data_IF_748337612891
#
_entry.id   IF_748337612891
#
_cell.length_a   1.000
_cell.length_b   1.000
_cell.length_c   1.000
_cell.angle_alpha   90.00
_cell.angle_beta   90.00
_cell.angle_gamma   90.00
#
_symmetry.space_group_name_H-M   'P 1'
#
loop_
_entity.id
_entity.type
_entity.pdbx_description
1 polymer ?
#
# COMPACT_ATOMS: atom_id res chain seq x y z
N UNK A 1 -8.34 -13.98 -22.38
CA UNK A 1 -8.03 -13.22 -20.96
C UNK A 1 -9.12 -13.90 -19.82
N UNK A 2 -8.54 -15.07 -18.80
CA UNK A 2 -9.60 -15.35 -17.81
C UNK A 2 -9.70 -14.33 -17.14
N UNK A 3 -10.93 -14.14 -16.97
CA UNK A 3 -11.66 -12.95 -15.76
C UNK A 3 -10.71 -13.12 -14.60
N UNK A 4 -10.52 -12.06 -13.37
CA UNK A 4 -10.05 -12.65 -11.82
C UNK A 4 -11.27 -13.64 -11.34
N UNK A 5 -11.02 -14.19 -11.32
CA UNK A 5 -11.97 -15.04 -10.39
C UNK A 5 -12.33 -14.40 -8.89
N UNK A 6 -11.62 -13.38 -8.43
CA UNK A 6 -12.35 -12.50 -7.53
C UNK A 6 -12.99 -11.68 -7.56
N UNK A 7 -13.36 -11.52 -9.01
CA UNK A 7 -13.77 -9.81 -8.88
C UNK A 7 -15.29 -10.34 -8.72
N UNK A 8 -15.76 -10.91 -8.69
CA UNK A 8 -17.73 -11.60 -8.83
C UNK A 8 -17.49 -11.88 -7.40
N UNK A 9 -18.94 -11.49 -6.59
CA UNK A 9 -19.48 -12.28 -5.84
C UNK A 9 -18.86 -13.83 -5.59
N UNK A 10 -18.37 -14.30 -4.17
CA UNK A 10 -17.86 -15.41 -3.64
C UNK A 10 -18.60 -15.73 -2.88
N UNK A 11 -19.02 -17.22 -2.22
CA UNK A 11 -19.39 -17.68 -1.20
C UNK A 11 -17.85 -17.76 -0.03
N UNK A 12 -18.50 -16.87 1.49
CA UNK A 12 -17.34 -16.77 2.31
C UNK A 12 -17.28 -14.97 2.76
N UNK A 13 -17.72 -14.44 1.35
CA UNK A 13 -17.98 -12.92 1.63
C UNK A 13 -18.77 -12.53 2.91
N UNK A 14 -18.05 -11.40 3.57
CA UNK A 14 -18.51 -10.45 4.89
C UNK A 14 -19.68 -9.69 4.31
N UNK A 15 -21.09 -9.61 5.05
CA UNK A 15 -21.39 -8.68 4.01
C UNK A 15 -22.44 -7.91 5.01
N UNK A 16 -23.63 -6.55 5.11
CA UNK A 16 -24.02 -6.05 5.88
C UNK A 16 -25.34 -5.31 4.90
N UNK A 17 -26.32 -5.31 5.42
CA UNK A 17 -27.39 -5.11 4.51
C UNK A 17 -27.39 -3.61 3.89
N UNK A 18 -27.88 -3.70 2.79
CA UNK A 18 -27.37 -2.34 1.26
C UNK A 18 -28.25 -1.78 1.36
N UNK A 19 -28.43 -1.06 0.01
CA UNK A 19 -29.13 0.58 -0.25
C UNK A 19 -30.53 -0.01 -0.53
N UNK A 20 -31.05 -1.19 -0.86
CA UNK A 20 -32.28 -1.61 -1.50
C UNK A 20 -33.04 -2.42 -0.43
N UNK A 21 -32.58 -2.72 0.63
CA UNK A 21 -32.70 -3.14 1.84
C UNK A 21 -33.95 -3.20 2.19
N UNK A 22 -34.91 -4.28 2.20
CA UNK A 22 -36.60 -4.07 2.49
C UNK A 22 -36.91 -5.08 3.56
N UNK A 23 -36.01 -6.21 4.23
CA UNK A 23 -36.22 -7.14 4.89
C UNK A 23 -36.28 -7.10 6.46
N UNK A 24 -36.79 -5.72 6.85
CA UNK A 24 -36.67 -5.95 8.16
C UNK A 24 -35.51 -5.38 8.91
N UNK A 25 -35.42 -6.27 10.08
CA UNK A 25 -34.34 -7.06 10.85
C UNK A 25 -34.13 -8.48 10.78
N UNK A 26 -33.76 -9.09 9.43
CA UNK A 26 -33.54 -10.61 9.32
C UNK A 26 -32.27 -10.25 9.87
N UNK A 27 -31.29 -9.46 9.29
CA UNK A 27 -30.02 -9.57 9.56
C UNK A 27 -29.50 -8.97 11.02
N UNK A 28 -30.62 -8.77 12.18
CA UNK A 28 -30.44 -8.50 13.58
C UNK A 28 -30.54 -7.18 13.80
N UNK A 29 -30.85 -6.56 12.36
CA UNK A 29 -30.61 -4.98 12.54
C UNK A 29 -29.48 -3.83 11.99
N UNK A 30 -29.48 -2.80 11.87
CA UNK A 30 -28.45 -2.13 10.60
C UNK A 30 -27.03 -2.33 11.58
N UNK A 31 -25.81 -2.88 11.12
CA UNK A 31 -24.62 -3.43 11.58
C UNK A 31 -24.24 -4.60 11.66
N UNK A 32 -25.55 -5.34 11.73
CA UNK A 32 -25.32 -7.29 11.51
C UNK A 32 -24.69 -7.23 10.58
N UNK A 33 -23.67 -8.21 10.66
CA UNK A 33 -22.59 -8.72 10.16
C UNK A 33 -23.43 -10.29 9.25
N UNK A 34 -23.00 -10.96 8.08
CA UNK A 34 -23.64 -11.93 7.75
C UNK A 34 -22.22 -12.66 6.71
N UNK A 35 -22.12 -14.39 6.41
CA UNK A 35 -21.63 -14.76 5.92
C UNK A 35 -22.46 -15.19 4.42
N UNK A 36 -22.07 -14.54 3.06
CA UNK A 36 -22.41 -15.11 2.09
C UNK A 36 -21.98 -17.16 2.30
N UNK A 37 -23.05 -17.68 1.79
CA UNK A 37 -23.14 -19.07 1.92
C UNK A 37 -23.54 -20.22 0.49
N UNK A 38 -24.14 -19.53 -0.13
CA UNK A 38 -24.61 -20.19 -1.29
C UNK A 38 -24.52 -18.96 -2.31
N UNK A 39 -24.57 -19.36 -3.87
CA UNK A 39 -24.28 -18.32 -4.90
C UNK A 39 -26.09 -18.47 -5.60
N UNK A 40 -26.94 -18.11 -6.18
CA UNK A 40 -28.15 -18.94 -7.07
C UNK A 40 -27.47 -18.69 -7.89
N UNK A 41 -28.44 -19.54 -8.64
CA UNK A 41 -27.97 -20.08 -9.96
C UNK A 41 -29.64 -20.22 -10.91
N UNK A 42 -29.25 -19.92 -12.46
CA UNK A 42 -30.27 -19.78 -13.17
C UNK A 42 -31.22 -21.11 -13.47
N UNK A 43 -32.36 -20.83 -13.12
CA UNK A 43 -33.51 -22.01 -13.21
C UNK A 43 -33.65 -22.45 -11.71
N UNK A 44 -33.29 -22.16 -10.55
CA UNK A 44 -33.29 -22.15 -9.32
C UNK A 44 -34.53 -21.67 -8.72
N UNK A 45 -35.98 -22.54 -8.19
CA UNK A 45 -36.86 -22.00 -7.49
C UNK A 45 -36.85 -21.27 -6.66
N UNK A 46 -35.80 -21.24 -5.38
CA UNK A 46 -35.54 -21.10 -4.25
C UNK A 46 -34.37 -20.28 -4.11
N UNK A 47 -33.70 -20.08 -4.96
CA UNK A 47 -32.33 -19.33 -4.84
C UNK A 47 -32.23 -18.92 -6.46
N UNK A 48 -32.49 -18.21 -7.02
CA UNK A 48 -32.28 -17.78 -8.27
C UNK A 48 -31.06 -17.34 -8.72
N UNK A 49 -30.47 -16.94 -10.61
CA UNK A 49 -29.63 -16.29 -10.56
C UNK A 49 -29.49 -14.70 -9.69
N UNK A 50 -28.09 -14.57 -10.01
CA UNK A 50 -28.04 -12.69 -9.14
C UNK A 50 -29.09 -12.57 -7.68
N UNK A 51 -28.98 -13.65 -7.00
CA UNK A 51 -29.50 -13.61 -5.61
C UNK A 51 -28.12 -14.34 -4.71
N UNK A 52 -28.20 -14.29 -3.46
CA UNK A 52 -27.01 -14.81 -2.60
C UNK A 52 -28.01 -15.83 -1.51
N UNK A 53 -27.82 -16.49 -0.67
CA UNK A 53 -28.05 -16.74 0.28
C UNK A 53 -26.79 -16.61 1.63
N UNK A 54 -27.31 -15.72 2.53
CA UNK A 54 -26.67 -15.22 3.24
C UNK A 54 -27.34 -15.71 4.50
N UNK A 55 -25.79 -16.65 5.47
CA UNK A 55 -25.83 -16.68 6.89
C UNK A 55 -25.62 -15.30 8.00
N UNK A 56 -26.67 -14.92 7.95
CA UNK A 56 -25.80 -13.98 9.63
C UNK A 56 -26.01 -14.57 10.98
N UNK A 57 -24.61 -13.53 11.64
CA UNK A 57 -24.02 -14.11 12.67
C UNK A 57 -25.39 -14.70 13.56
N UNK A 58 -26.40 -13.72 13.66
CA UNK A 58 -27.89 -14.17 14.49
C UNK A 58 -28.31 -15.41 14.54
N UNK A 59 -28.01 -15.80 13.38
CA UNK A 59 -28.34 -16.85 12.64
C UNK A 59 -29.44 -16.89 12.08
N UNK A 60 -30.03 -16.19 11.66
CA UNK A 60 -31.13 -15.96 10.19
C UNK A 60 -30.50 -16.36 8.96
N UNK A 61 -31.35 -17.67 8.26
CA UNK A 61 -30.73 -17.89 7.16
C UNK A 61 -31.37 -17.65 6.01
N UNK A 62 -31.07 -16.98 4.76
CA UNK A 62 -31.89 -17.04 3.66
C UNK A 62 -31.84 -16.33 2.45
N UNK A 63 -32.54 -15.64 1.48
CA UNK A 63 -31.60 -15.42 0.21
C UNK A 63 -32.03 -13.77 0.06
N UNK A 64 -31.29 -13.57 -0.58
CA UNK A 64 -31.05 -11.42 -1.04
C UNK A 64 -30.56 -11.12 -2.42
N UNK A 65 -31.55 -10.28 -2.85
CA UNK A 65 -30.69 -9.97 -4.00
C UNK A 65 -29.58 -9.11 -4.06
N UNK A 66 -28.90 -9.53 -4.95
CA UNK A 66 -27.38 -9.32 -5.20
C UNK A 66 -26.87 -9.03 -7.36
N UNK A 67 -28.32 -7.97 -7.14
CA UNK A 67 -28.34 -7.45 -8.66
C UNK A 67 -30.14 -8.30 -9.31
N UNK A 68 -30.60 -9.48 -8.65
CA UNK A 68 -31.67 -9.43 -9.07
C UNK A 68 -32.63 -8.42 -9.12
N UNK A 69 -33.23 -8.36 -10.20
CA UNK A 69 -33.89 -7.33 -10.62
C UNK A 69 -33.31 -5.94 -10.43
N UNK A 70 -32.22 -5.68 -10.72
CA UNK A 70 -30.84 -4.14 -10.61
C UNK A 70 -31.20 -3.92 -8.98
N UNK A 71 -31.74 -4.77 -8.21
CA UNK A 71 -31.62 -4.65 -6.73
C UNK A 71 -30.14 -5.09 -5.79
N UNK A 72 -29.80 -4.61 -5.35
CA UNK A 72 -28.67 -4.72 -4.39
C UNK A 72 -28.93 -4.87 -2.93
N UNK A 73 -29.19 -5.95 -2.00
CA UNK A 73 -29.80 -5.80 -0.67
C UNK A 73 -28.46 -5.86 0.12
N UNK A 74 -27.53 -5.93 -0.36
CA UNK A 74 -26.14 -6.36 0.58
C UNK A 74 -24.85 -5.14 0.06
N UNK A 75 -24.03 -5.19 0.81
CA UNK A 75 -23.11 -4.45 0.71
C UNK A 75 -22.05 -5.08 0.90
N UNK A 76 -20.93 -5.47 0.40
CA UNK A 76 -19.49 -6.43 0.70
C UNK A 76 -18.92 -5.85 1.80
N UNK A 77 -18.93 -5.98 2.74
CA UNK A 77 -17.61 -5.78 4.09
C UNK A 77 -16.61 -5.79 4.13
N UNK A 78 -16.08 -7.04 3.53
CA UNK A 78 -15.10 -7.42 4.33
C UNK A 78 -14.91 -9.40 3.01
N UNK A 79 -14.10 -9.58 2.02
CA UNK A 79 -13.62 -10.46 0.83
C UNK A 79 -12.21 -10.70 1.78
N UNK A 80 -11.19 -10.57 2.57
CA UNK A 80 -10.41 -11.07 3.08
C UNK A 80 -10.52 -13.04 3.33
N UNK A 81 -11.96 -13.59 3.54
CA UNK A 81 -12.29 -14.73 3.95
C UNK A 81 -12.34 -15.74 2.52
N UNK A 82 -12.48 -14.90 1.35
CA UNK A 82 -12.00 -15.58 0.26
C UNK A 82 -10.81 -15.30 -0.46
N UNK A 83 -9.87 -14.91 0.41
CA UNK A 83 -8.27 -15.09 0.20
C UNK A 83 -7.96 -13.78 -1.05
N UNK A 84 -8.77 -13.22 -1.15
CA UNK A 84 -8.29 -11.61 -1.59
C UNK A 84 -7.23 -11.07 -1.04
N UNK A 85 -6.11 -11.02 -1.45
CA UNK A 85 -4.85 -9.68 -1.08
C UNK A 85 -4.35 -8.88 -1.98
N UNK A 86 -3.41 -7.86 -1.00
CA UNK A 86 -2.78 -7.27 -1.66
C UNK A 86 -0.79 -7.50 -1.45
N UNK A 87 -0.26 -8.38 -1.61
CA UNK A 87 0.95 -8.99 -0.89
C UNK A 87 1.85 -7.90 -1.00
N UNK A 88 1.88 -7.11 -1.84
CA UNK A 88 3.11 -6.04 -1.43
C UNK A 88 2.85 -4.74 -1.27
N UNK A 89 1.48 -4.44 -0.71
CA UNK A 89 0.80 -3.64 -0.26
C UNK A 89 1.16 -3.13 1.44
N UNK A 90 1.78 -2.58 2.36
CA UNK A 90 1.93 -2.22 3.70
C UNK A 90 0.61 -1.45 4.46
N UNK A 91 0.15 -1.67 5.30
CA UNK A 91 -1.10 -0.44 5.89
C UNK A 91 0.34 0.49 6.47
N UNK A 92 -0.39 1.67 6.44
CA UNK A 92 0.63 2.74 6.80
C UNK A 92 0.34 2.94 8.21
N UNK A 93 -0.44 2.74 8.79
CA UNK A 93 -1.57 3.16 10.08
C UNK A 93 -0.89 2.17 10.64
N UNK A 94 -1.02 0.51 10.89
CA UNK A 94 -1.23 -0.32 11.21
C UNK A 94 0.07 -1.52 11.17
N UNK A 95 0.98 -0.77 10.01
CA UNK A 95 2.16 -1.56 9.26
C UNK A 95 2.22 -3.46 8.95
N UNK A 96 1.24 -3.87 9.16
CA UNK A 96 0.95 -4.93 8.79
C UNK A 96 1.01 -5.33 6.95
N UNK A 97 1.76 -5.98 6.88
CA UNK A 97 2.51 -6.24 5.53
C UNK A 97 1.18 -7.20 5.11
N UNK A 98 0.70 -7.26 3.40
CA UNK A 98 0.42 -7.53 2.69
C UNK A 98 -1.19 -7.87 3.21
N UNK A 99 -2.12 -6.51 2.56
CA UNK A 99 -3.28 -5.64 3.22
C UNK A 99 -4.25 -7.45 2.74
N UNK A 100 -5.16 -8.07 3.94
CA UNK A 100 -5.91 -9.08 3.15
C UNK A 100 -7.54 -8.27 3.42
N UNK A 101 -8.11 -8.67 2.40
CA UNK A 101 -9.44 -7.86 1.81
C UNK A 101 -8.75 -6.15 1.01
N UNK A 102 -10.12 -5.50 1.13
CA UNK A 102 -9.86 -4.39 0.17
C UNK A 102 -8.65 -3.60 0.78
N UNK A 103 -8.28 -2.49 -0.36
CA UNK A 103 -7.26 -2.11 -0.23
C UNK A 103 -7.65 -0.43 -0.74
N UNK A 104 -7.41 0.47 0.36
CA UNK A 104 -7.57 1.86 0.44
C UNK A 104 -6.76 3.12 0.51
N UNK A 105 -6.44 3.35 -0.82
CA UNK A 105 -5.25 4.58 -1.09
C UNK A 105 -5.56 5.66 -1.13
N UNK A 106 -4.85 6.15 -0.26
CA UNK A 106 -5.39 7.73 -0.37
C UNK A 106 -4.83 8.70 -1.44
N UNK A 107 -5.48 9.39 -2.29
CA UNK A 107 -5.29 10.49 -3.15
C UNK A 107 -4.58 11.40 -3.27
N UNK A 108 -4.06 12.21 -1.86
CA UNK A 108 -3.58 13.06 -1.80
C UNK A 108 -2.21 13.19 -0.98
N UNK A 109 -1.93 12.02 -0.21
CA UNK A 109 -0.62 11.39 0.11
C UNK A 109 0.20 10.58 -0.61
N UNK A 110 1.12 10.85 -0.94
CA UNK A 110 1.98 10.02 -1.78
C UNK A 110 2.20 8.25 -1.15
N UNK A 111 2.03 7.73 -1.78
CA UNK A 111 1.76 6.03 -1.59
C UNK A 111 1.54 5.54 -0.31
N UNK A 112 0.39 6.58 -0.02
CA UNK A 112 -0.27 5.95 1.46
C UNK A 112 -1.66 4.86 1.29
N UNK A 113 -1.55 3.98 2.46
CA UNK A 113 -2.64 3.32 1.98
C UNK A 113 -2.55 2.34 3.20
N UNK A 114 -4.23 2.26 3.57
CA UNK A 114 -4.66 1.58 4.82
C UNK A 114 -5.37 0.09 4.75
N UNK A 115 -5.52 -0.88 5.33
CA UNK A 115 -6.33 -1.87 5.21
C UNK A 115 -7.87 -1.48 5.93
N UNK A 116 -8.71 -2.11 5.46
CA UNK A 116 -10.33 -2.00 5.78
C UNK A 116 -10.57 -1.64 7.33
N UNK A 117 -9.81 -2.45 8.35
CA UNK A 117 -9.90 -1.95 9.32
C UNK A 117 -9.44 -0.46 9.79
N UNK A 118 -8.61 -0.14 9.49
CA UNK A 118 -7.95 1.23 10.12
C UNK A 118 -8.53 2.39 9.12
N UNK A 119 -9.04 2.31 8.04
CA UNK A 119 -10.04 3.30 7.25
C UNK A 119 -11.22 2.87 7.72
N UNK A 120 -11.88 2.33 8.36
CA UNK A 120 -12.95 2.35 8.87
C UNK A 120 -12.80 2.28 10.44
N UNK A 121 -11.77 3.15 10.71
CA UNK A 121 -11.81 3.30 12.40
C UNK A 121 -11.13 4.74 12.05
N UNK A 122 -10.97 5.75 11.24
CA UNK A 122 -10.93 6.99 11.28
C UNK A 122 -9.43 7.04 11.12
N UNK A 123 -8.38 5.88 10.86
CA UNK A 123 -7.10 6.03 10.76
C UNK A 123 -6.73 7.02 9.43
N UNK A 124 -5.83 7.77 9.43
CA UNK A 124 -5.54 9.09 8.83
C UNK A 124 -6.65 10.43 8.44
N UNK A 125 -5.89 11.30 8.01
CA UNK A 125 -6.52 12.36 7.56
C UNK A 125 -8.59 11.93 6.94
N UNK A 126 -9.25 12.49 7.70
CA UNK A 126 -10.43 12.73 7.29
C UNK A 126 -10.89 13.05 5.87
N UNK A 127 -10.70 14.18 6.15
CA UNK A 127 -10.66 14.96 4.28
C UNK A 127 -9.54 14.77 3.38
N UNK A 128 -9.19 13.73 3.35
CA UNK A 128 -8.77 13.28 2.39
C UNK A 128 -9.81 12.38 1.74
N UNK A 129 -9.69 12.39 0.19
CA UNK A 129 -10.15 11.10 -0.65
C UNK A 129 -9.43 10.14 -1.04
N UNK A 130 -9.95 8.79 -1.18
CA UNK A 130 -9.25 7.86 -0.67
C UNK A 130 -9.84 6.79 -2.82
N UNK A 131 -9.02 5.96 -2.72
CA UNK A 131 -9.43 5.10 -3.99
C UNK A 131 -9.31 3.76 -3.15
N UNK A 132 -10.53 2.76 -3.64
CA UNK A 132 -10.71 1.91 -3.30
C UNK A 132 -10.40 0.53 -4.09
N UNK A 133 -9.64 -0.42 -3.83
CA UNK A 133 -9.46 -1.40 -4.57
C UNK A 133 -9.81 -2.73 -4.08
N UNK A 134 -11.28 -3.23 -4.93
CA UNK A 134 -11.68 -4.68 -4.17
C UNK A 134 -11.05 -5.53 -4.03
N UNK A 135 -10.20 -5.95 -5.57
CA UNK A 135 -8.96 -6.57 -5.49
C UNK A 135 -7.65 -6.46 -6.34
N UNK A 136 -7.08 -7.20 -5.99
CA UNK A 136 -5.47 -6.60 -6.69
C UNK A 136 -5.27 -6.45 -7.93
N UNK A 137 -6.41 -6.51 -8.69
CA UNK A 137 -6.58 -6.23 -10.38
C UNK A 137 -8.18 -5.62 -10.58
N UNK A 138 -8.00 -4.98 -9.41
CA UNK A 138 -9.64 -4.20 -9.68
C UNK A 138 -9.03 -2.52 -10.00
N UNK A 139 -9.94 -1.97 -11.05
CA UNK A 139 -10.00 -0.56 -10.84
C UNK A 139 -10.07 0.04 -9.85
N UNK A 140 -9.60 1.34 -9.64
CA UNK A 140 -9.99 1.86 -8.69
C UNK A 140 -11.26 2.25 -8.67
N UNK A 141 -11.74 2.45 -7.54
CA UNK A 141 -13.14 3.28 -7.32
C UNK A 141 -12.59 4.65 -6.34
N UNK A 142 -13.34 5.64 -6.71
CA UNK A 142 -13.00 6.93 -6.28
C UNK A 142 -13.96 7.05 -5.44
N UNK A 143 -13.27 7.36 -4.01
CA UNK A 143 -14.58 7.91 -2.82
C UNK A 143 -14.44 9.24 -2.62
N UNK A 144 -15.41 9.68 -1.77
CA UNK A 144 -15.52 11.07 -0.98
C UNK A 144 -14.61 11.51 0.17
N UNK A 145 -14.29 12.22 0.91
CA UNK A 145 -13.52 12.39 2.14
C UNK A 145 -14.57 11.68 3.08
N UNK A 146 -14.00 10.97 3.88
CA UNK A 146 -14.66 10.66 5.31
C UNK A 146 -15.01 11.47 6.36
N UNK A 147 -14.59 12.86 5.99
CA UNK A 147 -14.92 14.31 6.75
C UNK A 147 -16.14 14.16 6.86
N UNK A 148 -16.96 13.90 7.98
CA UNK A 148 -18.75 14.46 8.47
C UNK A 148 -19.60 13.20 7.69
N UNK A 149 -18.89 12.02 7.43
CA UNK A 149 -19.56 10.65 6.92
C UNK A 149 -20.04 10.35 8.03
N UNK A 150 -21.74 9.68 8.34
CA UNK A 150 -21.99 8.74 9.47
C UNK A 150 -21.02 7.18 9.07
N UNK A 151 -20.67 7.20 10.49
CA UNK A 151 -20.47 5.42 10.75
C UNK A 151 -21.30 4.56 11.32
N UNK A 152 -21.43 3.81 10.82
CA UNK A 152 -22.42 2.50 11.38
C UNK A 152 -21.65 1.72 12.04
N UNK A 153 -22.12 1.16 13.57
CA UNK A 153 -20.97 0.33 14.29
C UNK A 153 -21.51 -1.39 13.68
N UNK A 154 -20.46 -1.87 13.66
CA UNK A 154 -20.89 -3.29 13.40
C UNK A 154 -20.76 -4.02 14.80
N UNK A 155 -21.53 -5.55 14.47
CA UNK A 155 -22.01 -6.21 15.36
C UNK A 155 -21.93 -7.40 14.56
N UNK A 156 -21.75 -8.64 15.19
CA UNK A 156 -22.01 -10.20 14.90
C UNK A 156 -20.48 -10.57 16.07
N UNK A 157 -20.21 -11.63 15.23
CA UNK A 157 -19.02 -12.71 15.43
C UNK A 157 -17.75 -12.01 15.46
N UNK A 158 -17.41 -11.19 16.53
CA UNK A 158 -16.25 -10.39 16.70
C UNK A 158 -15.49 -10.85 17.83
N UNK A 159 -14.41 -10.07 17.92
CA UNK A 159 -13.78 -11.01 19.77
C UNK A 159 -14.26 -10.36 20.34
N UNK A 160 -14.88 -10.80 21.63
CA UNK A 160 -15.46 -10.85 22.53
C UNK A 160 -16.74 -11.77 22.84
N UNK A 161 -17.54 -11.87 21.34
CA UNK A 161 -18.65 -12.46 21.25
C UNK A 161 -19.05 -13.41 21.96
N UNK A 162 -20.20 -13.41 22.33
CA UNK A 162 -20.78 -15.20 23.07
C UNK A 162 -21.74 -16.05 22.37
N UNK A 163 -20.84 -16.94 21.70
CA UNK A 163 -21.61 -17.76 20.29
C UNK A 163 -21.92 -19.22 21.16
N UNK A 164 -22.26 -20.01 20.29
CA UNK A 164 -23.14 -21.13 20.30
C UNK A 164 -22.84 -21.64 18.89
N UNK A 165 -22.82 -23.35 19.08
CA UNK A 165 -22.30 -24.33 17.36
C UNK A 165 -23.72 -23.78 16.55
N UNK A 166 -23.00 -23.35 15.70
CA UNK A 166 -23.74 -22.70 14.27
C UNK A 166 -24.23 -23.88 13.20
N UNK A 167 -25.13 -23.61 12.45
CA UNK A 167 -25.43 -24.44 11.15
C UNK A 167 -24.45 -25.27 10.64
N UNK A 168 -23.24 -24.95 10.37
CA UNK A 168 -22.33 -26.53 9.77
C UNK A 168 -21.32 -26.95 10.36
N UNK A 169 -21.56 -26.62 11.55
CA UNK A 169 -21.20 -27.01 12.77
C UNK A 169 -20.71 -28.89 12.71
N UNK A 170 -19.39 -29.64 12.64
CA UNK A 170 -19.04 -30.77 12.31
C UNK A 170 -18.29 -31.30 13.75
N UNK A 171 -18.18 -30.53 14.37
CA UNK A 171 -16.69 -30.16 15.54
C UNK A 171 -17.23 -31.41 16.80
N UNK A 172 -18.58 -32.30 16.66
CA UNK A 172 -18.74 -33.55 17.83
C UNK A 172 -19.16 -32.68 18.73
N UNK A 173 -18.71 -32.50 20.52
CA UNK A 173 -19.26 -31.56 21.44
C UNK A 173 -17.96 -31.35 22.07
N UNK A 174 -17.21 -30.54 21.56
CA UNK A 174 -16.34 -29.85 21.44
C UNK A 174 -16.74 -28.69 22.57
N UNK A 175 -18.04 -27.88 22.04
CA UNK A 175 -18.37 -27.08 22.41
C UNK A 175 -18.96 -27.20 24.57
N UNK A 176 -18.83 -29.03 24.58
CA UNK A 176 -19.68 -29.20 25.53
C UNK A 176 -21.16 -29.80 25.46
N UNK A 177 -21.31 -29.50 24.59
CA UNK A 177 -22.78 -29.93 23.66
C UNK A 177 -23.41 -29.18 23.19
N UNK A 178 -24.76 -29.24 23.03
CA UNK A 178 -25.59 -28.29 22.05
C UNK A 178 -26.61 -27.20 23.01
N UNK A 179 -26.17 -25.92 22.49
CA UNK A 179 -26.60 -25.02 23.46
C UNK A 179 -25.11 -24.42 24.49
N UNK A 180 -24.15 -25.22 24.43
CA UNK A 180 -23.62 -24.70 25.18
C UNK A 180 -23.08 -23.45 25.09
N UNK A 181 -22.12 -22.47 25.32
CA UNK A 181 -22.01 -21.13 25.32
C UNK A 181 -20.47 -21.07 25.55
N UNK A 182 -19.62 -20.69 24.09
CA UNK A 182 -18.59 -20.34 24.05
C UNK A 182 -18.13 -18.19 23.93
N UNK A 183 -16.64 -18.07 24.60
CA UNK A 183 -16.62 -16.55 23.91
C UNK A 183 -15.35 -16.31 22.92
N UNK A 184 -15.42 -15.89 21.81
CA UNK A 184 -14.49 -15.71 20.62
C UNK A 184 -13.72 -15.19 21.21
N UNK A 185 -12.51 -15.61 20.89
CA UNK A 185 -10.99 -14.79 21.50
C UNK A 185 -10.31 -13.90 20.78
N UNK A 186 -10.62 -14.64 19.37
CA UNK A 186 -9.36 -13.99 18.68
C UNK A 186 -10.57 -14.28 17.32
N UNK A 187 -9.99 -13.31 16.22
CA UNK A 187 -10.41 -13.58 14.43
C UNK A 187 -9.27 -13.74 13.90
N UNK A 188 -9.28 -14.66 13.39
CA UNK A 188 -8.17 -14.91 12.37
C UNK A 188 -8.41 -15.57 10.60
N UNK A 189 -6.81 -15.89 10.18
CA UNK A 189 -7.14 -16.14 8.76
C UNK A 189 -7.00 -17.87 8.76
N UNK A 190 -7.76 -18.52 8.26
CA UNK A 190 -6.74 -20.30 7.79
C UNK A 190 -5.54 -19.95 7.60
N UNK A 191 -4.87 -20.07 8.25
CA UNK A 191 -3.29 -19.91 7.75
C UNK A 191 -2.62 -18.58 6.95
N UNK A 192 -2.12 -18.89 5.83
CA UNK A 192 -1.95 -17.69 4.80
C UNK A 192 -2.99 -17.72 3.38
N UNK A 193 -3.97 -18.87 3.57
CA UNK A 193 -4.52 -18.96 2.64
C UNK A 193 -5.81 -17.79 2.83
N UNK A 194 -6.46 -17.71 3.55
CA UNK A 194 -7.86 -16.79 3.59
C UNK A 194 -7.35 -15.91 5.20
N UNK A 195 -8.03 -14.61 4.93
CA UNK A 195 -7.99 -13.53 5.96
C UNK A 195 -9.30 -13.73 6.97
N UNK A 196 -9.49 -13.52 8.16
CA UNK A 196 -10.45 -13.16 9.35
C UNK A 196 -11.63 -14.44 9.07
N UNK A 197 -11.66 -15.32 8.53
CA UNK A 197 -12.29 -16.68 7.95
C UNK A 197 -12.56 -17.49 9.32
N UNK A 198 -12.00 -17.67 10.08
CA UNK A 198 -11.81 -18.17 11.35
C UNK A 198 -11.79 -17.81 12.82
N UNK A 199 -12.41 -18.36 13.65
CA UNK A 199 -12.81 -17.52 15.39
C UNK A 199 -11.97 -18.74 15.86
N UNK A 200 -11.17 -18.25 17.19
CA UNK A 200 -10.35 -18.52 18.07
C UNK A 200 -11.70 -18.79 18.91
N UNK A 201 -12.49 -19.40 20.06
CA UNK A 201 -13.46 -19.73 21.19
C UNK A 201 -12.79 -20.52 21.64
N UNK A 202 -12.98 -19.83 23.05
CA UNK A 202 -12.87 -20.44 24.27
C UNK A 202 -14.32 -20.80 25.39
N UNK A 203 -14.84 -22.38 25.06
CA UNK A 203 -15.97 -22.68 25.45
C UNK A 203 -15.81 -22.91 27.58
N UNK A 204 -17.02 -23.29 27.75
CA UNK A 204 -17.26 -23.54 29.22
C UNK A 204 -16.10 -24.30 30.09
N UNK A 205 -15.56 -25.12 29.66
CA UNK A 205 -15.14 -26.12 30.13
C UNK A 205 -13.62 -25.53 29.81
N UNK A 206 -12.73 -24.61 29.61
CA UNK A 206 -12.00 -23.87 29.40
C UNK A 206 -11.00 -23.92 27.68
N UNK A 207 -11.79 -24.66 27.44
CA UNK A 207 -10.90 -25.63 25.99
C UNK A 207 -11.38 -24.65 24.92
N UNK A 208 -10.29 -24.16 24.21
CA UNK A 208 -10.31 -23.33 22.93
C UNK A 208 -9.78 -24.18 21.93
N UNK A 209 -10.82 -23.75 21.06
CA UNK A 209 -10.64 -24.65 19.43
C UNK A 209 -11.40 -23.25 18.45
N UNK A 210 -11.00 -22.87 16.85
CA UNK A 210 -11.34 -22.54 16.14
C UNK A 210 -12.13 -23.19 14.92
N UNK A 211 -12.89 -22.04 14.72
CA UNK A 211 -14.09 -22.71 14.23
C UNK A 211 -14.32 -21.56 12.85
N UNK A 212 -15.16 -22.22 11.95
CA UNK A 212 -15.03 -21.78 10.16
C UNK A 212 -16.23 -20.32 10.59
N UNK A 213 -15.91 -19.17 9.82
CA UNK A 213 -16.59 -17.86 10.00
C UNK A 213 -16.87 -17.67 8.53
N UNK A 214 -16.92 -17.99 7.53
CA UNK A 214 -17.13 -17.69 6.37
C UNK A 214 -15.76 -18.61 5.43
N UNK A 215 -14.76 -18.99 5.92
CA UNK A 215 -14.11 -20.22 5.30
C UNK A 215 -14.71 -20.95 4.52
N UNK A 216 -14.49 -21.10 2.86
CA UNK A 216 -15.31 -22.32 2.18
C UNK A 216 -16.92 -21.49 2.71
N UNK A 217 -17.19 -20.69 3.02
CA UNK A 217 -18.46 -20.75 3.18
C UNK A 217 -19.36 -20.78 4.60
N UNK A 218 -18.70 -21.66 5.07
CA UNK A 218 -19.10 -22.35 6.16
C UNK A 218 -19.03 -21.23 7.59
N UNK A 219 -20.09 -21.45 8.24
CA UNK A 219 -20.22 -20.88 9.49
C UNK A 219 -20.45 -21.55 10.53
N UNK A 220 -19.97 -22.25 11.27
CA UNK A 220 -19.93 -23.40 12.33
C UNK A 220 -20.65 -22.57 13.93
N UNK A 221 -20.81 -21.27 13.82
CA UNK A 221 -20.74 -20.44 15.36
C UNK A 221 -22.01 -19.64 14.77
N UNK A 222 -22.80 -19.90 15.73
CA UNK A 222 -23.80 -18.66 15.92
C UNK A 222 -24.06 -17.54 17.26
N UNK A 223 -23.89 -16.42 17.17
CA UNK A 223 -23.98 -15.26 17.70
C UNK A 223 -25.38 -15.06 18.98
N UNK A 224 -25.04 -15.18 20.05
CA UNK A 224 -25.60 -15.47 21.31
C UNK A 224 -25.92 -14.17 21.85
N UNK A 225 -24.73 -13.49 22.03
CA UNK A 225 -24.22 -12.06 22.81
C UNK A 225 -23.11 -11.40 21.98
N UNK A 226 -23.64 -10.52 20.91
CA UNK A 226 -22.86 -9.61 20.01
C UNK A 226 -22.12 -8.88 20.63
N UNK A 227 -21.03 -8.83 20.09
CA UNK A 227 -19.93 -7.89 20.29
C UNK A 227 -19.47 -6.73 19.25
N UNK A 228 -18.50 -5.77 19.48
CA UNK A 228 -18.78 -4.93 18.66
C UNK A 228 -17.36 -5.67 18.18
N UNK A 229 -17.54 -4.90 16.45
CA UNK A 229 -16.74 -5.45 15.36
C UNK A 229 -16.08 -4.01 14.93
N UNK A 230 -15.99 -2.45 15.22
CA UNK A 230 -15.76 -1.59 14.85
C UNK A 230 -16.71 -0.67 14.34
N UNK A 231 -16.63 -0.53 13.08
CA UNK A 231 -17.32 0.59 12.57
C UNK A 231 -17.09 0.41 10.67
N UNK A 232 -18.20 0.79 10.08
CA UNK A 232 -17.84 0.87 8.48
C UNK A 232 -18.61 2.04 7.90
N UNK A 233 -17.88 2.84 7.23
CA UNK A 233 -18.86 4.13 6.54
C UNK A 233 -19.47 3.30 5.14
N UNK A 234 -20.65 3.31 5.09
CA UNK A 234 -22.21 2.34 4.58
C UNK A 234 -21.94 3.13 3.28
N UNK A 235 -21.72 4.16 2.56
CA UNK A 235 -21.56 4.59 1.25
C UNK A 235 -20.59 4.23 0.61
N UNK A 236 -19.76 3.72 1.10
CA UNK A 236 -18.05 3.24 1.17
C UNK A 236 -17.78 1.96 1.01
N UNK A 237 -19.04 1.32 1.24
CA UNK A 237 -18.71 -0.34 0.76
C UNK A 237 -19.08 -0.41 -0.74
N UNK A 238 -18.79 -1.35 -1.51
CA UNK A 238 -19.15 -1.90 -2.88
C UNK A 238 -20.75 -2.78 -2.75
N UNK A 239 -21.50 -2.32 -3.62
CA UNK A 239 -22.75 -2.87 -3.89
C UNK A 239 -22.46 -4.97 -4.43
N UNK A 240 -23.09 -5.65 -3.01
CA UNK A 240 -22.68 -6.89 -3.35
C UNK A 240 -23.43 -7.27 -5.29
N UNK A 241 -23.19 -7.90 -5.97
CA UNK A 241 -23.09 -8.58 -6.79
C UNK A 241 -23.27 -7.58 -7.99
N UNK A 242 -22.59 -6.55 -8.22
CA UNK A 242 -22.44 -5.47 -8.93
C UNK A 242 -20.42 -6.13 -8.85
N UNK A 243 -19.79 -6.90 -10.17
CA UNK A 243 -18.54 -7.34 -9.88
C UNK A 243 -17.29 -6.11 -10.17
N UNK A 244 -16.45 -5.78 -9.21
CA UNK A 244 -15.48 -5.35 -9.90
C UNK A 244 -14.51 -5.18 -10.89
N UNK A 245 -14.44 -3.81 -11.50
CA UNK A 245 -14.07 -3.72 -12.72
C UNK A 245 -12.69 -4.03 -12.87
N UNK A 246 -12.38 -4.71 -13.81
CA UNK A 246 -11.38 -5.30 -14.06
C UNK A 246 -10.26 -4.45 -14.63
N UNK A 247 -8.86 -4.22 -14.00
CA UNK A 247 -8.06 -3.20 -14.91
C UNK A 247 -7.78 -4.01 -16.27
N UNK A 248 -8.33 -3.19 -17.41
CA UNK A 248 -7.61 -4.20 -19.09
C UNK A 248 -6.31 -4.05 -18.56
N UNK A 249 -5.74 -5.12 -18.89
CA UNK A 249 -3.93 -5.37 -19.04
C UNK A 249 -4.25 -4.26 -20.08
N UNK A 250 -3.47 -2.80 -20.04
CA UNK A 250 -2.78 -2.18 -20.98
C UNK A 250 -1.95 -3.02 -21.57
N UNK A 251 -2.20 -2.75 -23.79
CA UNK A 251 -1.76 -3.79 -24.29
C UNK A 251 -0.46 -3.27 -24.07
N UNK A 252 0.85 -3.94 -24.05
CA UNK A 252 2.13 -3.96 -24.20
C UNK A 252 3.05 -2.67 -23.62
N UNK A 253 2.78 -1.10 -23.86
CA UNK A 253 3.34 0.01 -23.79
C UNK A 253 3.34 0.80 -22.85
N UNK A 254 2.73 -0.31 -21.54
CA UNK A 254 2.84 0.44 -20.06
C UNK A 254 3.63 -1.33 -19.51
N UNK A 255 4.25 -1.73 -19.62
CA UNK A 255 5.28 -2.75 -18.84
C UNK A 255 5.33 -2.55 -17.53
N UNK A 256 4.97 -3.36 -16.38
CA UNK A 256 5.39 -2.93 -15.31
C UNK A 256 6.60 -3.41 -15.13
N UNK A 257 7.68 -3.15 -13.81
CA UNK A 257 8.64 -3.73 -14.56
C UNK A 257 8.81 -4.95 -13.82
N UNK A 258 10.04 -5.30 -15.25
CA UNK A 258 10.22 -6.94 -15.51
C UNK A 258 11.48 -7.50 -14.71
N UNK A 259 11.22 -8.80 -14.04
CA UNK A 259 12.83 -9.14 -12.91
C UNK A 259 13.92 -8.38 -14.16
N UNK A 260 14.74 -8.09 -13.32
CA UNK A 260 15.99 -7.80 -14.19
C UNK A 260 15.89 -6.17 -15.33
N UNK A 261 15.14 -5.94 -14.36
CA UNK A 261 14.59 -3.99 -14.93
C UNK A 261 15.60 -2.98 -14.09
N UNK A 262 16.99 -2.65 -14.62
CA UNK A 262 17.55 -1.05 -13.91
C UNK A 262 16.37 -0.62 -13.91
N UNK A 263 16.10 0.02 -12.62
CA UNK A 263 15.19 0.90 -11.90
C UNK A 263 15.90 2.40 -11.56
N UNK A 264 15.41 3.61 -12.08
CA UNK A 264 16.21 4.90 -11.29
C UNK A 264 14.77 5.21 -10.30
N UNK A 265 15.33 5.38 -9.06
CA UNK A 265 14.34 5.91 -8.33
C UNK A 265 14.47 7.61 -8.46
N UNK A 266 12.84 8.53 -8.73
CA UNK A 266 13.35 9.77 -9.16
C UNK A 266 11.87 10.33 -8.28
N UNK A 267 12.34 10.45 -7.06
CA UNK A 267 11.97 10.93 -6.15
C UNK A 267 12.77 11.59 -4.75
N UNK A 268 12.42 12.55 -4.27
CA UNK A 268 13.70 13.05 -3.24
C UNK A 268 14.03 12.13 -2.35
N UNK A 269 15.11 12.02 -1.77
CA UNK A 269 15.72 11.54 -0.50
C UNK A 269 15.22 11.31 0.14
N UNK A 270 14.52 12.31 1.15
CA UNK A 270 13.54 12.61 1.91
C UNK A 270 12.24 11.85 1.81
N UNK A 271 11.87 11.93 0.67
CA UNK A 271 10.44 11.57 0.45
C UNK A 271 10.35 9.76 0.46
N UNK A 272 11.59 9.57 -0.11
CA UNK A 272 12.04 8.05 -0.18
C UNK A 272 12.27 7.42 0.90
N UNK A 273 13.19 8.09 2.14
CA UNK A 273 13.12 7.94 2.85
C UNK A 273 12.05 7.23 4.17
N UNK A 274 10.76 8.27 3.75
CA UNK A 274 9.63 8.19 4.71
C UNK A 274 9.33 6.60 4.27
N UNK A 275 8.60 6.71 2.70
CA UNK A 275 8.26 5.66 1.78
C UNK A 275 8.97 4.50 2.45
N UNK A 276 10.17 3.80 2.80
CA UNK A 276 11.19 2.57 3.15
C UNK A 276 10.77 2.37 4.49
N UNK A 277 9.73 3.25 5.21
CA UNK A 277 9.31 2.83 6.61
C UNK A 277 8.17 1.38 6.41
N UNK A 278 8.88 0.66 6.80
CA UNK A 278 8.02 -0.93 6.52
C UNK A 278 7.98 -1.55 5.60
N UNK A 279 9.17 -0.92 4.40
CA UNK A 279 9.59 -1.15 3.40
C UNK A 279 10.64 -2.06 3.17
N UNK A 280 11.06 -2.56 4.41
CA UNK A 280 12.74 -3.05 4.30
C UNK A 280 13.43 -1.85 4.76
N UNK A 281 13.20 -0.32 5.08
CA UNK A 281 13.85 0.34 5.97
C UNK A 281 14.96 1.15 5.22
N UNK A 282 15.21 2.07 5.80
CA UNK A 282 16.14 3.22 4.68
C UNK A 282 17.56 3.13 5.47
N UNK A 283 18.56 2.62 4.61
CA UNK A 283 20.18 2.74 4.26
C UNK A 283 20.66 3.45 3.81
N UNK A 284 21.18 4.59 5.24
CA UNK A 284 22.17 5.75 4.54
C UNK A 284 22.98 5.81 3.20
N UNK A 285 23.53 4.77 2.83
CA UNK A 285 24.26 4.03 1.65
C UNK A 285 23.09 4.08 0.43
N UNK A 286 21.98 4.19 0.64
CA UNK A 286 20.59 4.18 -0.55
C UNK A 286 20.82 6.15 -0.67
N UNK A 287 20.98 6.72 -0.25
CA UNK A 287 21.19 8.08 -0.47
C UNK A 287 22.20 8.16 -1.31
N UNK A 288 23.44 7.70 -1.43
CA UNK A 288 25.01 7.86 -1.91
C UNK A 288 24.57 6.88 -3.56
N UNK A 289 23.53 6.39 -3.96
CA UNK A 289 23.14 5.98 -5.09
C UNK A 289 23.78 7.37 -6.18
N UNK A 290 24.90 7.12 -6.60
CA UNK A 290 25.34 7.84 -8.08
C UNK A 290 25.23 6.51 -8.94
N UNK A 291 23.91 6.72 -9.24
CA UNK A 291 23.87 6.12 -10.26
C UNK A 291 23.39 6.77 -11.57
N UNK A 292 24.58 6.62 -12.36
CA UNK A 292 24.78 7.10 -13.67
C UNK A 292 24.31 6.53 -14.66
N UNK A 293 23.48 6.97 -15.86
CA UNK A 293 23.05 5.97 -16.91
C UNK A 293 23.61 6.75 -18.32
N UNK A 294 23.90 5.55 -19.27
CA UNK A 294 23.94 6.04 -20.53
C UNK A 294 23.59 7.05 -20.90
N UNK A 295 24.39 7.98 -21.20
CA UNK A 295 23.43 9.69 -22.24
C UNK A 295 23.78 10.81 -20.87
N UNK A 296 24.50 10.52 -19.40
CA UNK A 296 24.50 11.36 -18.27
C UNK A 296 25.73 12.37 -18.68
N UNK A 297 25.59 13.52 -18.20
CA UNK A 297 26.69 14.51 -18.31
C UNK A 297 27.30 14.57 -16.64
N UNK A 298 28.47 14.23 -16.55
CA UNK A 298 29.42 14.24 -15.95
C UNK A 298 30.62 14.63 -15.55
N UNK A 299 30.68 15.41 -14.74
CA UNK A 299 31.95 16.06 -14.27
C UNK A 299 33.46 14.76 -13.36
N UNK A 300 34.44 14.91 -13.94
CA UNK A 300 35.34 13.79 -13.75
C UNK A 300 36.44 14.93 -12.50
N UNK A 301 36.25 14.55 -11.30
CA UNK A 301 36.95 15.05 -10.13
C UNK A 301 38.32 15.55 -10.78
N UNK A 302 38.85 17.05 -10.71
CA UNK A 302 39.92 17.84 -10.96
C UNK A 302 41.03 17.35 -9.71
N UNK A 303 40.96 16.14 -8.62
CA UNK A 303 42.01 15.91 -7.71
C UNK A 303 42.57 14.56 -8.47
N UNK A 304 43.88 14.61 -8.69
CA UNK A 304 44.54 13.82 -9.46
C UNK A 304 44.37 12.92 -8.43
N UNK A 305 44.92 12.90 -7.07
CA UNK A 305 45.87 12.09 -6.06
C UNK A 305 44.26 10.74 -5.44
N UNK A 306 43.23 12.12 -5.55
CA UNK A 306 41.86 11.63 -5.32
C UNK A 306 41.15 10.46 -6.18
N UNK A 307 40.89 11.04 -7.81
CA UNK A 307 41.25 10.09 -9.01
C UNK A 307 41.42 8.88 -8.91
N UNK A 308 43.22 8.45 -8.79
CA UNK A 308 44.30 7.79 -8.44
C UNK A 308 43.79 6.48 -7.22
N UNK A 309 43.43 7.08 -5.93
CA UNK A 309 42.81 6.12 -5.08
C UNK A 309 41.20 5.46 -5.29
N UNK A 310 40.81 6.77 -6.27
CA UNK A 310 39.11 5.98 -6.58
C UNK A 310 39.31 5.20 -7.70
N UNK A 311 40.57 5.31 -8.93
CA UNK A 311 40.25 4.26 -9.70
C UNK A 311 40.90 2.45 -9.11
N UNK A 312 41.78 2.61 -8.01
CA UNK A 312 42.44 1.43 -7.81
C UNK A 312 41.49 0.24 -7.54
N UNK A 313 41.78 -0.83 -8.14
CA UNK A 313 40.49 -1.93 -8.59
C UNK A 313 39.40 -1.58 -9.69
N UNK A 314 39.28 -0.76 -10.27
CA UNK A 314 38.56 -0.27 -11.37
C UNK A 314 38.88 0.15 -12.48
N UNK A 315 39.73 -0.87 -13.00
CA UNK A 315 40.72 -0.67 -14.11
C UNK A 315 42.11 0.15 -13.83
N UNK A 316 42.36 0.54 -12.71
CA UNK A 316 43.78 1.21 -12.65
C UNK A 316 43.80 2.74 -12.96
N UNK A 317 44.40 3.40 -12.70
CA UNK A 317 44.81 4.78 -13.06
C UNK A 317 45.75 4.57 -14.06
N UNK A 318 45.94 5.09 -15.29
CA UNK A 318 46.80 5.40 -16.48
C UNK A 318 46.95 6.97 -16.63
N UNK A 319 48.12 7.71 -16.59
CA UNK A 319 48.97 9.03 -16.73
C UNK A 319 48.04 9.78 -18.57
N UNK A 320 47.52 8.96 -18.94
CA UNK A 320 46.76 9.19 -20.27
C UNK A 320 45.48 9.98 -20.02
N UNK A 321 44.77 9.64 -18.94
CA UNK A 321 43.74 10.02 -18.16
C UNK A 321 44.04 11.31 -17.71
N UNK A 322 44.96 12.05 -17.36
CA UNK A 322 45.53 13.00 -17.03
C UNK A 322 44.32 14.52 -17.53
N UNK A 323 43.94 14.30 -18.51
CA UNK A 323 43.23 15.38 -19.69
C UNK A 323 42.31 15.37 -19.27
N UNK A 324 41.49 14.48 -18.83
CA UNK A 324 40.31 14.24 -18.30
C UNK A 324 39.85 14.59 -17.21
N UNK A 325 40.56 15.25 -16.18
CA UNK A 325 40.37 15.97 -14.58
C UNK A 325 39.86 17.29 -14.61
N UNK A 326 39.09 16.88 -14.09
CA UNK A 326 37.99 18.39 -14.04
C UNK A 326 37.24 18.57 -14.91
N UNK A 327 37.14 18.26 -16.40
CA UNK A 327 36.70 17.87 -17.21
C UNK A 327 35.27 17.69 -17.40
N UNK A 328 34.09 18.19 -18.33
CA UNK A 328 32.52 17.84 -18.74
C UNK A 328 32.97 16.55 -19.87
N UNK A 329 32.43 15.42 -19.10
CA UNK A 329 31.89 13.82 -20.12
C UNK A 329 30.42 14.05 -19.95
N UNK A 330 30.09 12.79 -21.18
CA UNK A 330 28.88 11.97 -21.25
C UNK A 330 29.37 10.51 -21.22
N UNK A 331 28.73 10.03 -19.96
CA UNK A 331 28.72 8.19 -20.01
C UNK A 331 27.71 8.10 -21.34
N UNK A 332 28.88 6.95 -22.20
CA UNK A 332 28.48 6.18 -23.58
C UNK A 332 28.10 4.72 -22.97
N UNK A 333 28.60 4.31 -21.73
CA UNK A 333 28.48 2.94 -21.63
C UNK A 333 28.61 2.67 -19.82
N UNK A 334 27.83 2.13 -19.29
CA UNK A 334 27.68 1.14 -17.93
C UNK A 334 28.34 0.10 -18.20
N UNK A 335 29.02 -0.49 -17.64
CA UNK A 335 29.82 -1.95 -17.64
C UNK A 335 29.10 -2.53 -16.20
N UNK A 336 29.19 -4.10 -16.41
CA UNK A 336 28.01 -4.92 -15.44
C UNK A 336 28.53 -5.23 -14.13
N UNK A 337 30.16 -4.32 -14.01
CA UNK A 337 30.52 -3.74 -12.33
C UNK A 337 30.32 -2.98 -11.89
N UNK A 338 29.45 -1.71 -12.50
CA UNK A 338 29.03 -0.81 -12.59
C UNK A 338 30.08 0.38 -13.11
N UNK A 339 31.16 0.09 -13.38
CA UNK A 339 32.16 1.03 -13.82
C UNK A 339 31.51 1.87 -15.33
N UNK A 340 31.83 2.99 -15.43
CA UNK A 340 31.51 4.06 -16.44
C UNK A 340 32.65 4.16 -17.45
N UNK A 341 32.13 4.26 -18.96
CA UNK A 341 32.74 4.25 -20.07
C UNK A 341 32.38 5.80 -20.14
N UNK A 342 33.01 6.87 -20.13
CA UNK A 342 32.88 8.52 -20.02
C UNK A 342 33.50 8.73 -21.41
N UNK A 343 33.01 9.82 -22.35
CA UNK A 343 33.69 10.53 -23.53
C UNK A 343 33.49 11.79 -22.90
N UNK A 344 34.76 12.21 -23.06
CA UNK A 344 35.81 13.78 -22.68
C UNK A 344 36.65 13.98 -23.72
N UNK A 345 36.46 15.29 -23.84
CA UNK A 345 37.43 15.70 -24.90
C UNK A 345 37.12 14.92 -26.42
N UNK A 346 36.46 14.38 -26.80
CA UNK A 346 36.54 13.33 -28.12
C UNK A 346 37.51 11.74 -27.26
N UNK A 347 38.22 11.60 -26.46
CA UNK A 347 38.70 10.21 -25.90
C UNK A 347 37.50 9.71 -24.87
N UNK A 348 38.01 8.46 -24.77
CA UNK A 348 37.04 6.86 -24.52
C UNK A 348 37.73 6.97 -22.61
N UNK A 349 37.13 6.88 -21.25
CA UNK A 349 37.68 6.62 -20.65
C UNK A 349 37.07 5.82 -19.27
N UNK A 350 37.47 4.40 -18.95
CA UNK A 350 36.24 4.01 -17.84
C UNK A 350 37.26 4.71 -16.47
N UNK A 351 35.72 5.16 -15.80
CA UNK A 351 36.01 5.90 -14.75
C UNK A 351 35.21 4.64 -13.56
N UNK A 352 35.80 4.65 -12.44
CA UNK A 352 35.52 4.24 -11.02
C UNK A 352 34.07 5.56 -10.95
N UNK A 353 32.15 4.67 -10.53
CA UNK A 353 31.22 6.06 -10.22
C UNK A 353 31.98 7.16 -9.70
N UNK A 354 32.49 6.67 -8.72
CA UNK A 354 33.09 7.68 -7.24
C UNK A 354 34.14 8.77 -8.06
N UNK A 355 34.87 8.52 -9.06
CA UNK A 355 35.64 9.56 -9.86
C UNK A 355 34.56 10.92 -10.35
N UNK A 356 33.68 10.44 -10.67
CA UNK A 356 32.05 11.54 -11.71
C UNK A 356 31.24 12.07 -10.04
N UNK A 357 30.81 13.28 -11.10
CA UNK A 357 30.37 13.96 -10.09
C UNK A 357 28.67 14.22 -11.60
N UNK A 358 27.14 14.14 -11.01
CA UNK A 358 26.30 14.71 -11.98
C UNK A 358 26.91 16.16 -11.84
N UNK A 359 26.84 16.39 -13.44
CA UNK A 359 26.76 18.06 -14.35
C UNK A 359 25.41 18.37 -14.35
N UNK A 360 25.33 19.62 -14.07
CA UNK A 360 24.20 20.29 -14.52
C UNK A 360 24.25 21.90 -14.23
N UNK A 361 24.49 21.93 -15.87
CA UNK A 361 24.77 23.09 -16.27
C UNK A 361 24.03 24.55 -15.17
N UNK A 362 22.92 24.65 -14.68
CA UNK A 362 22.46 25.43 -14.05
C UNK A 362 23.11 25.70 -12.49
N UNK A 363 23.80 24.30 -11.78
CA UNK A 363 24.10 24.62 -11.10
C UNK A 363 25.68 25.39 -10.83
N UNK A 364 26.56 25.26 -11.79
CA UNK A 364 27.65 25.66 -11.97
C UNK A 364 27.55 27.53 -12.17
N UNK A 365 26.79 27.66 -12.61
CA UNK A 365 26.57 29.04 -13.13
C UNK A 365 26.65 30.39 -12.00
N UNK A 366 25.11 29.35 -11.14
CA UNK A 366 25.31 29.88 -9.61
C UNK A 366 26.62 30.07 -8.87
N UNK A 367 27.37 28.74 -8.75
CA UNK A 367 28.70 29.15 -8.12
C UNK A 367 29.53 29.65 -8.78
N UNK A 368 29.73 29.96 -9.85
CA UNK A 368 30.58 30.68 -10.68
C UNK A 368 30.18 32.38 -9.99
N UNK A 369 29.06 32.70 -9.89
CA UNK A 369 28.73 33.71 -9.90
C UNK A 369 28.60 34.20 -8.36
N UNK A 370 29.04 33.11 -7.42
CA UNK A 370 28.69 33.08 -5.88
C UNK A 370 30.43 33.18 -5.52
N UNK A 371 31.55 32.79 -6.35
CA UNK A 371 33.09 32.48 -6.00
C UNK A 371 33.45 33.73 -6.83
N UNK A 372 33.18 34.99 -7.83
CA UNK A 372 33.18 36.01 -8.41
C UNK A 372 32.14 36.77 -7.40
N UNK A 373 31.31 36.92 -7.11
CA UNK A 373 30.97 37.87 -5.74
C UNK A 373 31.70 37.53 -4.38
N UNK A 374 32.71 36.66 -4.34
CA UNK A 374 33.67 36.15 -3.45
C UNK A 374 34.67 37.18 -3.47
N UNK A 375 35.38 37.08 -4.27
CA UNK A 375 36.72 37.34 -4.97
C UNK A 375 36.59 39.00 -4.98
N UNK A 376 35.22 39.32 -5.44
CA UNK A 376 34.93 41.19 -5.35
C UNK A 376 35.53 41.37 -4.11
N UNK A 377 34.64 40.81 -2.73
CA UNK A 377 34.71 41.42 -1.67
C UNK A 377 35.86 41.66 -1.16
N UNK A 378 36.43 39.89 -1.44
CA UNK A 378 37.80 39.84 -0.84
C UNK A 378 39.03 41.31 -1.53
N UNK A 379 38.72 41.68 -2.70
CA UNK A 379 39.28 42.53 -3.34
C UNK A 379 38.83 43.92 -2.81
N UNK A 380 37.33 44.23 -2.56
CA UNK A 380 37.21 45.58 -1.98
C UNK A 380 37.59 45.73 -0.75
N UNK A 381 37.62 44.99 0.34
CA UNK A 381 38.50 45.25 1.39
C UNK A 381 39.65 45.29 1.80
N UNK A 382 40.58 45.23 0.34
CA UNK A 382 42.01 45.68 0.06
C UNK A 382 42.20 47.42 0.20
N UNK A 383 41.47 47.82 -0.46
CA UNK A 383 41.29 49.65 -1.10
C UNK A 383 40.29 49.97 0.13
N UNK A 384 41.14 50.17 1.39
CA UNK A 384 40.79 51.47 2.31
C UNK A 384 41.55 52.33 1.74
N UNK A 385 41.44 53.74 1.58
CA UNK A 385 42.61 54.71 1.57
C UNK A 385 42.96 55.33 3.12
N UNK A 386 44.16 55.14 3.47
CA UNK A 386 44.15 56.06 4.58
C UNK A 386 44.71 57.31 4.20
N UNK A 387 43.85 58.10 5.28
CA UNK A 387 44.10 59.35 5.26
C UNK A 387 42.90 59.77 6.65
N UNK A 388 43.64 60.33 7.23
CA UNK A 388 44.70 61.36 7.73
C UNK A 388 43.61 62.64 8.36
N UNK A 389 44.39 62.51 9.85
CA UNK A 389 43.43 63.55 11.05
C UNK A 389 43.10 64.83 10.87
N UNK A 390 42.09 65.61 11.39
CA UNK A 390 42.86 66.85 12.14
C UNK A 390 41.36 66.85 13.11
N UNK A 391 41.95 67.71 14.60
CA UNK A 391 41.40 67.89 15.79
C UNK A 391 40.64 68.98 15.99
N UNK A 392 39.73 69.29 16.98
CA UNK A 392 39.33 70.68 17.09
C UNK A 392 39.80 71.15 18.46
N UNK A 393 40.60 72.38 18.39
CA UNK A 393 41.00 72.69 20.38
C UNK A 393 40.19 73.70 20.51
N UNK A 394 39.79 74.30 21.76
CA UNK A 394 39.39 74.52 22.59
C UNK A 394 38.46 76.35 22.25
N UNK A 395 37.07 76.04 22.60
CA UNK A 395 36.76 76.96 23.20
C UNK A 395 35.51 77.00 23.86
#
# INVERSE_FOLDING_TARGET
MDPDPQAGVQVGMRVVRGVDWKWGQQDGGEGGVGTVVELGRHGSPSTPDRTVVVQWDQGTRTNYRAGYQGAHDLLLYDNAQIGVRHPNIICDCCKKHGLRGMRWKCRVCLDYDLCTQCYMHNKHELAHAFDRYETAHSRPVTLSPRQGLPRIPLRGIFQGAKVVRGPDWEWGSQDGGEGKPGRVVDIRGWDVETGRSVASVTWADGTTNVYRVGHKGKVDLKCVGEAAGGFYYKDHLPRLGKPAELQRRVSADSQPFQHGDKVKCLLDTDVLREMQEGHGGWNPRMAEHHSFWVGDVVRVIGDLDTVKRLQAGHGEWTDDMAPALGRVGKVVKVFGDGNLRVAVAGQRWTFSPSCLVAYRPEEDANLDVAERARENKSAAQLRRPVGGGAAPGHH
#
